data_IF_251172444421
#
_entry.id   IF_251172444421
#
_cell.length_a   1.000
_cell.length_b   1.000
_cell.length_c   1.000
_cell.angle_alpha   90.00
_cell.angle_beta   90.00
_cell.angle_gamma   90.00
#
_symmetry.space_group_name_H-M   'P 1'
#
loop_
_entity.id
_entity.type
_entity.pdbx_description
1 polymer ?
#
# COMPACT_ATOMS: atom_id res chain seq x y z
N UNK A 1 -2.00 -12.22 20.28
CA UNK A 1 -2.01 -11.83 18.83
C UNK A 1 -2.91 -10.83 19.00
N UNK A 2 -2.98 -9.71 18.72
CA UNK A 2 -4.17 -8.82 18.55
C UNK A 2 -4.53 -9.19 17.51
N UNK A 3 -6.28 -9.06 17.66
CA UNK A 3 -6.59 -9.34 16.40
C UNK A 3 -6.52 -8.23 15.21
N UNK A 4 -5.93 -8.32 13.78
CA UNK A 4 -6.89 -7.23 13.29
C UNK A 4 -7.84 -7.16 12.98
N UNK A 5 -8.16 -5.66 12.85
CA UNK A 5 -9.84 -5.49 12.29
C UNK A 5 -9.81 -4.99 10.70
N UNK A 6 -10.83 -5.52 10.10
CA UNK A 6 -11.04 -5.42 9.08
C UNK A 6 -11.73 -3.76 8.02
N UNK A 7 -11.31 -3.37 7.51
CA UNK A 7 -11.13 -1.90 6.72
C UNK A 7 -11.47 -1.85 5.01
N UNK A 8 -12.10 -1.04 4.83
CA UNK A 8 -11.93 -0.64 3.42
C UNK A 8 -11.92 0.38 3.03
N UNK A 9 -11.60 0.86 1.76
CA UNK A 9 -11.38 2.07 0.91
C UNK A 9 -12.61 2.72 1.42
N UNK A 10 -12.60 4.32 1.59
CA UNK A 10 -13.50 4.86 1.67
C UNK A 10 -14.01 4.90 -0.07
N UNK A 11 -15.17 5.34 -0.28
CA UNK A 11 -15.71 5.96 -1.60
C UNK A 11 -14.65 6.87 -2.32
N UNK A 12 -14.35 6.74 -3.34
CA UNK A 12 -14.21 8.32 -4.40
C UNK A 12 -12.27 8.43 -4.38
N UNK A 13 -11.91 7.74 -3.50
CA UNK A 13 -10.62 7.43 -3.79
C UNK A 13 -9.47 6.89 -4.68
N UNK A 14 -9.56 7.58 -5.87
CA UNK A 14 -9.56 7.47 -7.31
C UNK A 14 -7.98 7.44 -7.29
N UNK A 15 -6.81 6.47 -7.61
CA UNK A 15 -5.56 7.17 -7.68
C UNK A 15 -5.15 7.07 -9.20
N UNK A 16 -4.21 7.14 -9.90
CA UNK A 16 -3.85 7.71 -10.85
C UNK A 16 -2.47 6.10 -10.76
N UNK A 17 -2.36 5.33 -11.79
CA UNK A 17 -1.07 4.37 -11.85
C UNK A 17 -0.97 4.03 -13.21
N UNK A 18 0.32 3.99 -13.31
CA UNK A 18 0.91 3.60 -14.96
C UNK A 18 1.88 2.24 -14.27
N UNK A 19 1.62 0.87 -15.09
CA UNK A 19 2.42 0.28 -15.18
C UNK A 19 3.87 0.14 -15.66
N UNK A 20 5.06 -0.25 -14.88
CA UNK A 20 6.64 0.14 -15.44
C UNK A 20 6.93 -1.32 -16.22
N UNK A 21 5.46 -1.60 -17.39
CA UNK A 21 6.40 -3.02 -18.25
C UNK A 21 7.08 -2.18 -19.63
N UNK A 22 8.47 -1.52 -19.17
CA UNK A 22 9.61 -1.46 -19.98
C UNK A 22 10.26 -2.48 -19.78
N UNK A 23 11.23 -2.85 -20.42
CA UNK A 23 12.43 -3.47 -20.74
C UNK A 23 13.70 -2.74 -19.94
N UNK A 24 13.61 -2.95 -18.26
CA UNK A 24 14.57 -2.44 -17.46
C UNK A 24 14.78 -3.43 -15.96
N UNK A 25 15.78 -3.25 -15.29
CA UNK A 25 16.13 -4.14 -14.23
C UNK A 25 14.93 -2.77 -12.92
N UNK A 26 14.37 -1.83 -13.36
CA UNK A 26 13.66 -0.92 -12.92
C UNK A 26 14.47 0.10 -11.83
N UNK A 27 13.78 0.66 -10.82
CA UNK A 27 14.53 1.64 -10.32
C UNK A 27 14.57 1.74 -8.70
N UNK A 28 15.10 2.31 -8.09
CA UNK A 28 15.18 2.47 -6.52
C UNK A 28 14.63 3.69 -6.11
N UNK A 29 14.46 3.89 -5.00
CA UNK A 29 14.20 5.42 -4.55
C UNK A 29 14.20 4.91 -2.99
N UNK A 30 14.28 6.09 -2.46
CA UNK A 30 13.42 6.22 -0.33
C UNK A 30 12.60 7.25 0.06
N UNK A 31 11.66 6.27 0.42
CA UNK A 31 10.38 6.32 1.01
C UNK A 31 10.24 5.79 2.15
N UNK A 32 9.62 6.55 3.40
CA UNK A 32 9.11 5.95 4.41
C UNK A 32 10.22 5.09 5.20
N UNK A 33 11.29 6.34 5.35
CA UNK A 33 12.49 5.76 6.16
C UNK A 33 13.42 4.75 5.68
N UNK A 34 13.09 4.28 4.52
CA UNK A 34 13.54 2.64 3.67
C UNK A 34 13.94 2.88 2.25
N UNK A 35 14.89 1.64 2.04
CA UNK A 35 15.07 1.92 0.52
C UNK A 35 13.75 1.03 -0.38
N UNK A 36 12.88 1.60 -1.46
CA UNK A 36 12.16 1.06 -2.18
C UNK A 36 12.25 0.43 -2.91
N UNK A 37 12.34 -0.42 -3.86
CA UNK A 37 12.55 -1.09 -5.41
C UNK A 37 11.20 -1.53 -6.17
N UNK A 38 11.56 -0.67 -7.33
CA UNK A 38 10.48 -0.78 -8.43
C UNK A 38 10.75 -1.64 -9.38
N UNK A 39 10.78 -3.06 -10.02
CA UNK A 39 11.36 -4.03 -10.63
C UNK A 39 9.59 -4.14 -11.98
N UNK A 40 10.77 -4.48 -13.02
CA UNK A 40 9.43 -4.81 -14.33
C UNK A 40 8.22 -5.27 -13.88
N UNK A 41 7.16 -5.09 -14.30
CA UNK A 41 6.07 -4.84 -14.14
C UNK A 41 5.43 -4.45 -12.82
N UNK A 42 5.93 -3.84 -11.98
CA UNK A 42 4.96 -3.06 -11.01
C UNK A 42 4.35 -1.89 -11.75
N UNK A 43 3.88 -1.24 -10.34
CA UNK A 43 3.28 -0.21 -10.61
C UNK A 43 3.82 1.04 -10.21
N UNK A 44 3.97 2.52 -10.84
CA UNK A 44 3.98 3.55 -10.47
C UNK A 44 2.48 4.34 -10.12
N UNK A 45 2.34 4.43 -8.47
CA UNK A 45 0.85 5.04 -8.18
C UNK A 45 1.09 6.75 -7.72
N UNK A 46 0.42 7.21 -8.14
CA UNK A 46 0.15 8.40 -7.66
C UNK A 46 -1.49 8.19 -6.83
N UNK A 47 -1.10 8.31 -5.44
CA UNK A 47 -2.19 8.49 -4.67
C UNK A 47 -2.87 10.25 -4.04
N UNK A 48 -2.98 11.01 -5.05
CA UNK A 48 -3.17 12.06 -4.63
C UNK A 48 -2.42 13.31 -4.11
N UNK A 49 -0.97 12.87 -4.78
CA UNK A 49 0.34 13.53 -4.31
C UNK A 49 1.44 12.37 -3.78
N UNK A 50 0.78 11.38 -2.97
CA UNK A 50 1.38 10.71 -2.27
C UNK A 50 2.28 9.60 -3.35
N UNK A 51 3.33 9.20 -3.80
CA UNK A 51 3.79 8.53 -4.62
C UNK A 51 4.66 8.12 -4.67
N UNK A 52 4.28 5.78 -4.69
CA UNK A 52 5.21 5.22 -4.55
C UNK A 52 4.88 3.91 -5.42
N UNK A 53 5.43 2.61 -5.23
CA UNK A 53 5.48 1.49 -6.07
C UNK A 53 4.08 0.56 -5.27
N UNK A 54 3.83 -0.44 -6.49
CA UNK A 54 2.99 -1.22 -5.63
C UNK A 54 3.33 -2.93 -6.68
N UNK A 55 3.78 -3.84 -6.15
CA UNK A 55 4.32 -5.54 -7.02
C UNK A 55 2.58 -5.66 -7.25
N UNK A 56 3.18 -6.00 -8.92
CA UNK A 56 2.49 -6.38 -9.74
C UNK A 56 1.25 -7.13 -9.90
N UNK A 57 1.11 -8.31 -8.75
CA UNK A 57 0.36 -9.22 -8.70
C UNK A 57 -0.76 -8.44 -7.45
N UNK A 58 -0.12 -7.92 -6.20
CA UNK A 58 -0.80 -7.08 -5.77
C UNK A 58 -1.77 -6.39 -6.18
N UNK A 59 -1.26 -5.31 -7.00
CA UNK A 59 -2.00 -4.28 -7.61
C UNK A 59 -2.70 -5.00 -8.67
N UNK A 60 -2.85 -5.98 -9.20
CA UNK A 60 -3.95 -6.72 -10.31
C UNK A 60 -4.67 -7.30 -9.22
N UNK A 61 -4.62 -7.67 -7.69
CA UNK A 61 -5.78 -8.43 -6.82
C UNK A 61 -6.59 -7.42 -6.13
N UNK A 62 -5.88 -6.08 -6.35
CA UNK A 62 -6.79 -5.30 -4.89
C UNK A 62 -7.03 -3.80 -5.90
N UNK A 63 -6.86 -3.66 -7.38
CA UNK A 63 -7.46 -2.55 -7.24
C UNK A 63 -8.49 -2.92 -8.86
N UNK A 64 -9.26 -1.92 -9.12
CA UNK A 64 -9.85 -2.27 -10.71
C UNK A 64 -9.96 -0.78 -11.35
N UNK A 65 -9.69 -0.80 -12.40
CA UNK A 65 -9.53 0.05 -13.36
C UNK A 65 -10.88 0.83 -13.49
N UNK A 66 -11.02 2.23 -13.41
CA UNK A 66 -12.19 2.54 -13.84
C UNK A 66 -12.60 3.67 -14.77
N UNK A 67 -11.00 4.51 -15.28
CA UNK A 67 -11.09 4.86 -16.96
C UNK A 67 -9.68 4.55 -16.91
N UNK A 68 -9.19 5.12 -18.02
CA UNK A 68 -7.69 4.97 -18.42
C UNK A 68 -6.47 5.40 -17.56
N UNK A 69 -6.01 4.73 -17.17
CA UNK A 69 -4.69 5.29 -15.62
C UNK A 69 -5.43 5.51 -14.56
N UNK A 70 -6.58 5.34 -14.28
CA UNK A 70 -7.02 5.87 -13.33
C UNK A 70 -8.01 4.51 -12.45
N UNK A 71 -7.68 4.12 -11.15
CA UNK A 71 -8.09 3.14 -10.39
C UNK A 71 -8.98 3.48 -9.23
N UNK A 72 -9.39 2.49 -8.32
CA UNK A 72 -9.92 2.22 -6.72
C UNK A 72 -9.50 1.23 -6.35
N UNK A 73 -9.02 1.32 -5.57
CA UNK A 73 -8.74 0.21 -3.96
C UNK A 73 -10.12 -0.93 -4.29
N UNK A 74 -10.43 -1.97 -4.11
CA UNK A 74 -11.47 -2.91 -4.38
C UNK A 74 -11.38 -3.73 -3.06
N UNK A 75 -10.61 -4.58 -3.35
CA UNK A 75 -9.83 -4.80 -2.13
C UNK A 75 -9.97 -4.76 -0.94
N UNK A 76 -10.46 -5.06 0.94
CA UNK A 76 -10.61 -5.08 1.75
C UNK A 76 -9.15 -5.03 2.69
N UNK A 77 -8.53 -4.61 3.41
CA UNK A 77 -7.53 -4.95 4.61
C UNK A 77 -7.74 -4.96 6.02
N UNK A 78 -6.59 -5.25 6.25
CA UNK A 78 -6.46 -5.83 7.90
C UNK A 78 -5.71 -5.13 8.82
N UNK A 79 -6.25 -4.79 9.40
CA UNK A 79 -5.06 -3.91 10.03
C UNK A 79 -5.01 -3.49 11.96
N UNK A 80 -3.96 -3.34 12.08
CA UNK A 80 -3.77 -3.31 13.80
C UNK A 80 -3.01 -1.60 13.74
N UNK A 81 -3.37 -1.13 15.09
CA UNK A 81 -2.81 -0.35 15.45
C UNK A 81 -1.21 -1.00 15.78
N UNK A 82 -0.04 -0.36 15.66
CA UNK A 82 1.15 -0.34 16.15
C UNK A 82 1.47 -0.07 17.55
N UNK A 83 1.95 -0.63 18.83
CA UNK A 83 1.95 -0.76 19.91
C UNK A 83 3.53 0.45 20.19
N UNK A 84 4.67 -0.29 19.57
CA UNK A 84 6.05 0.34 19.68
C UNK A 84 6.28 0.89 17.90
N UNK A 85 7.68 1.77 18.16
CA UNK A 85 8.05 2.14 17.06
C UNK A 85 8.84 0.15 16.17
N UNK A 86 8.95 0.20 14.64
CA UNK A 86 9.40 -0.49 14.13
C UNK A 86 9.48 -0.66 12.45
N UNK A 87 9.69 -1.64 12.26
CA UNK A 87 9.96 -1.46 10.60
C UNK A 87 9.07 -3.01 9.64
N UNK A 88 8.39 -3.01 9.40
CA UNK A 88 7.69 -4.00 8.66
C UNK A 88 8.37 -3.90 6.55
N UNK A 89 8.62 -5.46 6.62
CA UNK A 89 9.10 -5.88 5.14
C UNK A 89 7.69 -5.89 4.24
N UNK A 90 8.08 -5.05 3.04
CA UNK A 90 6.95 -5.12 1.99
C UNK A 90 7.85 -5.67 1.14
N UNK A 91 6.47 -6.09 -0.12
CA UNK A 91 7.27 -6.72 -1.51
C UNK A 91 8.06 -5.54 -2.18
N UNK A 92 8.37 -4.64 -2.08
CA UNK A 92 9.01 -3.57 -2.65
C UNK A 92 10.14 -3.04 -1.79
N UNK A 93 10.44 -3.16 -0.44
CA UNK A 93 11.41 -2.95 0.31
C UNK A 93 10.81 -2.82 2.43
N UNK A 94 11.10 -1.87 2.68
CA UNK A 94 10.74 -1.56 3.86
C UNK A 94 10.32 -0.07 4.12
N UNK A 95 9.02 -0.27 5.34
CA UNK A 95 8.34 0.81 5.84
C UNK A 95 8.46 0.77 7.01
N UNK A 96 9.28 2.15 7.68
CA UNK A 96 9.52 2.19 9.27
C UNK A 96 8.50 2.83 9.75
N UNK A 97 7.76 3.01 10.96
CA UNK A 97 6.51 3.39 11.66
C UNK A 97 7.00 3.56 13.03
N UNK A 98 5.74 4.64 13.86
CA UNK A 98 5.92 4.85 15.18
C UNK A 98 5.01 4.50 16.03
N UNK A 99 4.47 3.51 16.68
CA UNK A 99 4.12 3.54 18.23
C UNK A 99 2.20 4.64 18.09
N UNK A 100 1.46 3.35 17.61
CA UNK A 100 -0.21 4.71 17.47
C UNK A 100 -0.13 4.44 15.57
N UNK A 101 0.68 4.48 14.78
CA UNK A 101 0.37 3.91 13.55
C UNK A 101 -0.22 2.42 13.11
N UNK A 102 -0.79 2.47 11.63
CA UNK A 102 -1.46 1.25 11.23
C UNK A 102 -0.54 0.59 10.65
N UNK A 103 -0.45 -0.83 11.17
CA UNK A 103 0.15 -1.47 10.27
C UNK A 103 -0.48 -2.58 9.33
N UNK A 104 -0.81 -2.74 7.96
CA UNK A 104 -2.05 -2.86 7.28
C UNK A 104 -1.54 -3.85 6.49
N UNK A 105 -2.33 -5.04 6.22
CA UNK A 105 -2.42 -6.32 5.20
C UNK A 105 -3.51 -6.43 4.09
N UNK A 106 -3.21 -6.86 3.00
CA UNK A 106 -4.02 -6.85 1.71
C UNK A 106 -4.61 -8.30 2.40
N UNK A 107 -4.44 -8.91 3.10
CA UNK A 107 -4.72 -10.49 3.41
C UNK A 107 -5.08 -10.93 4.79
N UNK A 108 -6.07 -11.24 5.00
CA UNK A 108 -6.03 -11.80 6.39
C UNK A 108 -5.39 -12.88 6.95
N UNK A 109 -4.85 -13.63 6.01
CA UNK A 109 -3.54 -14.45 7.01
C UNK A 109 -2.36 -13.56 7.16
N UNK A 110 -2.40 -12.61 6.70
CA UNK A 110 -1.38 -11.45 7.64
C UNK A 110 -0.12 -11.61 5.86
N UNK A 111 -0.16 -12.02 4.95
CA UNK A 111 0.80 -12.02 4.18
C UNK A 111 0.66 -10.23 3.44
N UNK A 112 1.24 -9.99 2.52
CA UNK A 112 1.96 -8.45 1.88
C UNK A 112 0.92 -7.35 3.04
N UNK A 113 2.10 -7.02 3.65
CA UNK A 113 1.93 -6.25 4.97
C UNK A 113 2.70 -4.77 4.48
N UNK A 114 2.16 -3.66 5.20
CA UNK A 114 2.74 -2.20 4.88
C UNK A 114 2.50 -1.72 5.77
N UNK A 115 3.08 -0.64 6.59
CA UNK A 115 2.75 0.51 7.09
C UNK A 115 1.79 2.02 6.91
N UNK A 116 1.42 2.60 7.53
CA UNK A 116 0.23 3.59 7.13
C UNK A 116 0.50 4.62 8.11
N UNK A 117 0.43 5.88 8.60
CA UNK A 117 0.30 7.09 9.09
C UNK A 117 -0.85 7.01 9.92
N UNK A 118 -1.04 7.02 11.26
CA UNK A 118 -2.60 7.11 11.26
C UNK A 118 -3.52 8.03 11.00
N UNK A 119 -3.26 9.11 10.77
CA UNK A 119 -4.14 10.51 10.39
C UNK A 119 -4.49 9.83 8.92
N UNK A 120 -3.41 9.61 8.07
CA UNK A 120 -3.37 9.12 6.64
C UNK A 120 -4.14 8.18 6.94
N UNK A 121 -4.04 6.56 7.25
CA UNK A 121 -4.92 5.33 7.63
C UNK A 121 -6.56 6.24 7.68
N UNK A 122 -6.83 6.75 8.89
CA UNK A 122 -7.97 6.93 9.22
C UNK A 122 -8.90 7.87 8.18
N UNK A 123 -7.88 8.56 7.69
CA UNK A 123 -8.37 9.47 6.35
C UNK A 123 -8.95 8.68 4.77
N UNK A 124 -8.31 7.70 4.84
CA UNK A 124 -8.42 6.97 3.44
C UNK A 124 -9.18 5.44 3.87
N UNK A 125 -9.40 4.61 4.81
CA UNK A 125 -10.21 3.49 5.12
C UNK A 125 -11.51 3.84 6.77
N UNK A 126 -12.12 2.84 6.44
CA UNK A 126 -12.89 2.92 6.94
C UNK A 126 -13.41 1.68 7.95
N UNK A 127 -13.79 1.19 9.10
CA UNK A 127 -14.22 -0.08 9.29
C UNK A 127 -15.13 -0.48 8.94
N UNK A 128 -15.18 -2.30 8.29
CA UNK A 128 -16.20 -2.58 7.62
C UNK A 128 -17.36 -3.19 8.69
#
# INVERSE_FOLDING_TARGET
MKRRKRYKKRAGAAISAVRLDLDTDGFSYRKWGGVQRCKQGDWLVDNGGDIYTVDADTFADTYAEISPGRYIKTAEVWANVAESDGVIQTLEGETHYAAGDYIVYNDEAGADGYAVGREEFESMYEPC
#
